data_IF_798365679440
#
_entry.id   IF_798365679440
#
_cell.length_a   1.000
_cell.length_b   1.000
_cell.length_c   1.000
_cell.angle_alpha   90.00
_cell.angle_beta   90.00
_cell.angle_gamma   90.00
#
_symmetry.space_group_name_H-M   'P 1'
#
loop_
_entity.id
_entity.type
_entity.pdbx_description
1 polymer ?
#
# COMPACT_ATOMS: atom_id res chain seq x y z
N UNK A 1 -14.34 -2.26 17.17
CA UNK A 1 -14.16 -0.88 16.51
C UNK A 1 -13.26 -1.56 15.14
N UNK A 2 -12.07 -1.77 15.13
CA UNK A 2 -11.27 -2.44 13.99
C UNK A 2 -11.94 -2.98 13.23
N UNK A 3 -12.80 -4.15 13.72
CA UNK A 3 -13.21 -5.40 12.59
C UNK A 3 -14.39 -5.04 12.10
N UNK A 4 -15.16 -4.17 12.92
CA UNK A 4 -16.67 -3.07 12.25
C UNK A 4 -16.37 -1.98 11.13
N UNK A 5 -15.02 -1.40 11.32
CA UNK A 5 -14.27 -0.71 10.18
C UNK A 5 -13.57 -1.30 9.07
N UNK A 6 -13.66 -2.60 9.17
CA UNK A 6 -13.05 -3.24 7.82
C UNK A 6 -14.69 -4.06 7.33
N UNK A 7 -15.10 -4.29 8.14
CA UNK A 7 -16.35 -4.89 7.28
C UNK A 7 -17.25 -4.08 6.60
N UNK A 8 -17.29 -2.73 6.92
CA UNK A 8 -17.80 -2.13 6.54
C UNK A 8 -17.43 -0.45 5.16
N UNK A 9 -16.06 -0.96 5.45
CA UNK A 9 -15.01 -0.26 4.48
C UNK A 9 -15.42 -0.63 2.78
N UNK A 10 -15.48 0.09 1.72
CA UNK A 10 -15.49 -0.26 0.52
C UNK A 10 -14.71 -1.46 -0.04
N UNK A 11 -14.75 -1.76 -0.76
CA UNK A 11 -13.85 -2.94 -1.86
C UNK A 11 -12.49 -2.93 -1.74
N UNK A 12 -12.74 -1.46 -2.72
CA UNK A 12 -11.96 -0.94 -3.48
C UNK A 12 -10.71 -0.54 -2.70
N UNK A 13 -11.13 0.36 -1.28
CA UNK A 13 -10.17 0.64 -0.50
C UNK A 13 -9.29 -0.45 0.09
N UNK A 14 -9.83 -1.75 0.66
CA UNK A 14 -9.39 -2.47 1.12
C UNK A 14 -8.37 -3.29 0.12
N UNK A 15 -8.90 -3.34 -0.85
CA UNK A 15 -7.74 -3.83 -2.17
C UNK A 15 -6.61 -2.77 -2.67
N UNK A 16 -6.55 -1.87 -2.71
CA UNK A 16 -5.85 -0.93 -2.40
C UNK A 16 -4.54 -0.55 -1.31
N UNK A 17 -5.19 -0.44 -0.25
CA UNK A 17 -4.63 -1.12 1.11
C UNK A 17 -3.69 -2.35 0.96
N UNK A 18 -4.53 -3.37 1.04
CA UNK A 18 -3.80 -4.87 1.27
C UNK A 18 -2.47 -4.77 -0.02
N UNK A 19 -2.98 -4.29 -1.04
CA UNK A 19 -1.61 -4.26 -2.27
C UNK A 19 -0.82 -3.59 -1.93
N UNK A 20 -0.98 -2.53 -1.42
CA UNK A 20 -0.16 -0.98 -1.01
C UNK A 20 0.89 -1.99 -0.12
N UNK A 21 0.30 -2.67 1.43
CA UNK A 21 0.87 -3.15 1.91
C UNK A 21 1.79 -4.66 1.52
N UNK A 22 0.96 -5.11 0.59
CA UNK A 22 2.02 -5.97 -0.05
C UNK A 22 3.24 -5.96 -0.91
N UNK A 23 2.88 -4.90 -1.33
CA UNK A 23 4.15 -4.12 -2.28
C UNK A 23 5.18 -4.19 -1.42
N UNK A 24 4.92 -3.16 -0.74
CA UNK A 24 6.07 -2.34 0.47
C UNK A 24 6.61 -3.52 1.04
N UNK A 25 5.91 -4.36 1.66
CA UNK A 25 6.59 -6.08 1.73
C UNK A 25 7.43 -6.40 1.28
N UNK A 26 7.01 -6.94 -0.05
CA UNK A 26 7.84 -7.40 -0.90
C UNK A 26 9.34 -6.69 -1.19
N UNK A 27 9.15 -5.04 -1.47
CA UNK A 27 10.35 -4.50 -1.61
C UNK A 27 10.81 -4.24 -0.41
N UNK A 28 10.64 -4.68 0.69
CA UNK A 28 11.17 -4.55 1.95
C UNK A 28 12.26 -5.86 1.97
N UNK A 29 12.12 -7.13 1.60
CA UNK A 29 11.98 -8.50 1.20
C UNK A 29 13.28 -8.15 0.23
N UNK A 30 13.01 -8.02 -0.76
CA UNK A 30 14.06 -7.35 -2.17
C UNK A 30 15.36 -6.84 -1.80
N UNK A 31 14.86 -5.84 -0.92
CA UNK A 31 16.30 -4.74 -0.44
C UNK A 31 17.05 -5.59 0.78
N UNK A 32 16.37 -6.31 1.20
CA UNK A 32 17.24 -7.11 2.51
C UNK A 32 17.88 -8.08 1.57
N UNK A 33 17.41 -8.65 1.17
CA UNK A 33 17.82 -9.94 -0.21
C UNK A 33 19.35 -9.48 -0.67
N UNK A 34 18.82 -7.78 -1.73
CA UNK A 34 19.90 -7.42 -1.99
C UNK A 34 20.91 -6.74 -1.60
N UNK A 35 21.02 -6.51 -0.37
CA UNK A 35 21.91 -6.11 0.70
C UNK A 35 22.79 -7.46 1.41
N UNK A 36 21.89 -8.67 1.57
CA UNK A 36 22.60 -9.59 1.93
C UNK A 36 23.58 -10.48 1.22
N UNK A 37 23.06 -10.13 -0.06
CA UNK A 37 23.67 -10.88 -0.85
C UNK A 37 24.81 -9.83 -1.92
N UNK A 38 24.97 -8.61 -1.43
CA UNK A 38 25.88 -7.64 -2.08
C UNK A 38 25.42 -7.46 -3.49
N UNK A 39 23.98 -7.89 -3.50
CA UNK A 39 23.51 -7.10 -5.22
C UNK A 39 22.98 -6.08 -5.54
N UNK A 40 23.94 -5.12 -6.03
CA UNK A 40 23.32 -3.93 -5.97
C UNK A 40 22.23 -3.54 -6.89
N UNK A 41 22.07 -4.31 -7.88
CA UNK A 41 20.89 -3.89 -8.68
C UNK A 41 19.67 -4.38 -7.97
N UNK A 42 19.40 -5.37 -7.34
CA UNK A 42 18.35 -5.75 -6.49
C UNK A 42 17.83 -4.98 -5.48
N UNK A 43 18.80 -4.26 -4.97
CA UNK A 43 18.87 -3.26 -3.92
C UNK A 43 17.99 -2.25 -4.62
N UNK A 44 18.86 -1.73 -5.53
CA UNK A 44 18.06 -0.63 -6.26
C UNK A 44 16.55 -0.78 -7.08
N UNK A 45 16.46 -2.30 -7.36
CA UNK A 45 15.15 -2.61 -7.84
C UNK A 45 13.99 -2.46 -6.54
N UNK A 46 14.18 -2.79 -5.45
CA UNK A 46 13.33 -2.30 -4.57
C UNK A 46 12.91 -1.17 -4.60
N UNK A 47 13.78 -0.14 -4.42
CA UNK A 47 13.21 1.28 -4.12
C UNK A 47 11.55 1.28 -5.08
N UNK A 48 11.83 0.97 -6.06
CA UNK A 48 10.56 1.41 -7.18
C UNK A 48 9.52 0.92 -7.15
N UNK A 49 9.67 -0.34 -6.13
CA UNK A 49 8.89 -1.44 -6.12
C UNK A 49 7.85 -0.78 -4.45
N UNK A 50 8.79 -0.44 -3.71
CA UNK A 50 8.56 0.49 -1.83
C UNK A 50 7.52 1.54 -2.65
N UNK A 51 8.41 2.43 -3.26
CA UNK A 51 7.53 3.47 -4.09
C UNK A 51 5.91 3.34 -4.64
N UNK A 52 5.50 2.13 -5.13
CA UNK A 52 4.87 2.11 -6.33
C UNK A 52 3.71 1.78 -4.73
N UNK A 53 4.50 1.03 -3.77
CA UNK A 53 3.17 0.32 -2.53
C UNK A 53 2.97 2.11 -1.89
N UNK A 54 4.22 2.83 -1.28
CA UNK A 54 3.48 4.16 -0.94
C UNK A 54 2.70 4.80 -1.76
N UNK A 55 3.03 5.13 -2.81
CA UNK A 55 1.50 5.73 -3.81
C UNK A 55 0.65 5.03 -3.62
N UNK A 56 0.43 3.97 -4.26
CA UNK A 56 -1.25 2.92 -3.85
C UNK A 56 -1.67 3.17 -2.49
N UNK A 57 -1.08 3.66 -1.44
CA UNK A 57 -1.29 3.14 -0.03
C UNK A 57 -1.64 5.29 0.62
N UNK A 58 -1.21 6.05 -0.64
CA UNK A 58 -1.51 7.45 -0.20
C UNK A 58 -2.78 7.86 -1.30
N UNK A 59 -2.87 6.78 -2.58
CA UNK A 59 -4.16 6.75 -2.88
C UNK A 59 -5.41 5.84 -2.17
N UNK A 60 -4.94 5.11 -1.61
CA UNK A 60 -5.91 4.50 -0.86
C UNK A 60 -6.71 5.36 0.13
N UNK A 61 -5.75 6.47 0.61
CA UNK A 61 -6.33 7.51 1.85
C UNK A 61 -7.16 8.77 0.90
N UNK A 62 -6.85 9.01 -0.27
CA UNK A 62 -7.33 9.82 -1.07
C UNK A 62 -9.19 9.34 -1.50
N UNK A 63 -9.04 8.07 -1.92
CA UNK A 63 -10.21 7.17 -2.27
C UNK A 63 -11.34 7.19 -0.67
N UNK A 64 -10.55 7.18 -0.03
CA UNK A 64 -11.74 6.73 1.40
C UNK A 64 -11.67 8.02 1.79
N UNK A 65 -10.68 9.27 1.58
CA UNK A 65 -11.47 10.69 2.04
C UNK A 65 -12.87 11.06 1.07
N UNK A 66 -12.92 10.50 -0.30
CA UNK A 66 -13.57 10.93 -1.44
C UNK A 66 -14.76 10.63 -1.00
N UNK A 67 -14.74 9.04 -0.19
CA UNK A 67 -16.01 8.16 -0.35
C UNK A 67 -16.96 8.94 1.33
N UNK A 68 -16.23 9.55 2.12
CA UNK A 68 -16.62 10.21 3.17
C UNK A 68 -17.01 11.05 2.76
N UNK A 69 -16.98 12.07 1.91
CA UNK A 69 -16.87 13.47 1.43
C UNK A 69 -18.43 13.40 0.59
N UNK A 70 -18.09 12.36 0.11
CA UNK A 70 -19.82 11.85 -0.93
C UNK A 70 -21.00 11.60 0.10
N UNK A 71 -20.45 10.47 1.44
CA UNK A 71 -21.48 10.23 2.15
C UNK A 71 -22.55 11.65 2.84
N UNK A 72 -21.24 12.33 3.18
CA UNK A 72 -21.63 13.97 4.06
C UNK A 72 -22.84 14.75 3.24
N UNK A 73 -22.47 14.11 1.51
CA UNK A 73 -23.40 15.46 1.01
C UNK A 73 -25.10 15.16 0.52
N UNK A 74 -25.34 13.51 1.66
CA UNK A 74 -26.66 12.83 1.09
C UNK A 74 -27.25 13.28 2.83
#
# INVERSE_FOLDING_TARGET
MLNEFWATASTTYKTLVLSAMGLIAVGIILNIVGNTSQNQGLALASLPVIGLGLALHVTGIVVRGQQIRKGLKK
#
